data_IF_298987631745
#
_entry.id   IF_298987631745
#
_cell.length_a   1.000
_cell.length_b   1.000
_cell.length_c   1.000
_cell.angle_alpha   90.00
_cell.angle_beta   90.00
_cell.angle_gamma   90.00
#
_symmetry.space_group_name_H-M   'P 1'
#
loop_
_entity.id
_entity.type
_entity.pdbx_description
1 polymer ?
#
# COMPACT_ATOMS: atom_id res chain seq x y z
N UNK A 1 -11.68 0.69 -16.60
CA UNK A 1 -11.05 1.72 -16.56
C UNK A 1 -9.61 1.34 -15.50
N UNK A 2 -8.49 1.71 -15.65
CA UNK A 2 -7.43 2.18 -15.14
C UNK A 2 -7.43 2.88 -13.90
N UNK A 3 -7.72 2.40 -12.76
CA UNK A 3 -7.99 3.54 -11.34
C UNK A 3 -6.45 3.15 -11.04
N UNK A 4 -6.22 3.87 -9.78
CA UNK A 4 -5.33 3.63 -9.27
C UNK A 4 -4.91 2.78 -8.02
N UNK A 5 -3.77 1.85 -8.02
CA UNK A 5 -3.24 0.79 -6.96
C UNK A 5 -3.94 1.33 -5.56
N UNK A 6 -4.53 0.62 -4.76
CA UNK A 6 -4.85 0.55 -3.67
C UNK A 6 -4.53 -0.72 -2.99
N UNK A 7 -3.35 -0.67 -1.75
CA UNK A 7 -2.47 -2.00 -1.22
C UNK A 7 -3.51 -1.58 0.13
N UNK A 8 -4.07 -2.88 0.19
CA UNK A 8 -5.01 -3.26 1.38
C UNK A 8 -4.55 -4.84 2.16
N UNK A 9 -5.65 -4.67 3.57
CA UNK A 9 -5.29 -6.03 4.63
C UNK A 9 -4.41 -7.20 4.18
N UNK A 10 -4.71 -7.77 2.98
CA UNK A 10 -4.33 -8.85 2.60
C UNK A 10 -2.39 -8.84 2.56
N UNK A 11 -1.94 -7.48 2.09
CA UNK A 11 -0.67 -7.15 2.20
C UNK A 11 0.00 -7.13 3.80
N UNK A 12 -0.55 -7.19 4.55
CA UNK A 12 -0.72 -6.97 6.42
C UNK A 12 0.31 -8.24 6.46
N UNK A 13 1.99 -8.57 7.34
CA UNK A 13 2.91 -9.22 7.82
C UNK A 13 2.82 -10.20 6.74
N UNK A 14 2.35 -9.67 4.85
CA UNK A 14 3.01 -10.64 4.08
C UNK A 14 4.17 -10.25 3.01
N UNK A 15 3.64 -8.72 2.87
CA UNK A 15 5.00 -8.11 1.90
C UNK A 15 5.94 -8.76 1.14
N UNK A 16 5.22 -9.12 -0.11
CA UNK A 16 6.34 -10.20 -1.01
C UNK A 16 6.65 -9.42 -2.16
N UNK A 17 6.30 -7.81 -2.00
CA UNK A 17 7.39 -6.88 -2.50
C UNK A 17 7.45 -7.51 -4.36
N UNK A 18 6.79 -8.07 -4.68
CA UNK A 18 6.70 -8.79 -6.42
C UNK A 18 6.72 -7.20 -7.04
N UNK A 19 5.38 -6.85 -6.55
CA UNK A 19 4.57 -5.30 -7.01
C UNK A 19 5.79 -4.28 -7.08
N UNK A 20 6.86 -3.85 -6.15
CA UNK A 20 7.49 -3.69 -6.52
C UNK A 20 8.42 -3.53 -7.93
N UNK A 21 8.69 -4.42 -8.35
CA UNK A 21 9.48 -5.19 -9.40
C UNK A 21 9.22 -4.68 -10.79
N UNK A 22 7.59 -4.69 -10.42
CA UNK A 22 6.49 -4.26 -11.88
C UNK A 22 6.43 -3.14 -11.73
N UNK A 23 6.66 -2.25 -10.37
CA UNK A 23 5.70 -1.12 -10.81
C UNK A 23 7.07 0.57 -11.54
N UNK A 24 5.89 0.52 -12.62
CA UNK A 24 7.33 1.30 -13.68
C UNK A 24 7.31 3.03 -13.23
N UNK A 25 7.18 2.71 -12.26
CA UNK A 25 7.14 4.45 -11.67
C UNK A 25 7.78 4.23 -9.86
N UNK A 26 8.20 3.57 -9.70
CA UNK A 26 8.42 2.86 -8.06
C UNK A 26 7.84 3.81 -7.37
N UNK A 27 6.10 4.04 -7.53
CA UNK A 27 5.44 4.43 -6.66
C UNK A 27 4.94 3.66 -4.74
N UNK A 28 5.75 2.17 -5.06
CA UNK A 28 4.91 1.41 -3.65
C UNK A 28 6.12 1.14 -2.85
N UNK A 29 5.80 1.81 -1.64
CA UNK A 29 7.32 2.37 -0.43
C UNK A 29 6.49 1.33 0.35
N UNK A 30 8.01 0.86 1.08
CA UNK A 30 8.20 0.36 2.45
C UNK A 30 8.34 0.99 3.58
N UNK A 31 8.20 0.76 4.73
CA UNK A 31 8.22 1.73 5.98
C UNK A 31 9.42 1.43 6.66
N UNK A 32 10.72 2.23 7.05
CA UNK A 32 11.91 2.07 7.60
C UNK A 32 11.54 2.17 9.07
N UNK A 33 11.23 2.33 10.13
CA UNK A 33 10.88 2.48 11.66
C UNK A 33 12.15 3.28 11.89
N UNK A 34 13.49 2.47 11.59
CA UNK A 34 15.10 3.23 12.44
C UNK A 34 14.86 4.83 12.06
N UNK A 35 14.88 4.77 10.64
CA UNK A 35 15.08 6.27 9.60
C UNK A 35 13.62 7.15 9.45
N UNK A 36 12.67 6.63 10.04
CA UNK A 36 11.17 7.03 9.82
C UNK A 36 11.28 7.47 8.87
N UNK A 37 11.08 6.71 7.71
CA UNK A 37 11.03 7.14 5.91
C UNK A 37 10.26 6.05 5.26
N UNK A 38 9.72 6.35 4.51
CA UNK A 38 9.04 5.61 3.63
C UNK A 38 10.26 5.50 2.31
N UNK A 39 10.65 4.05 2.09
CA UNK A 39 11.68 4.22 0.50
C UNK A 39 10.79 3.39 -0.58
N UNK A 40 11.55 3.39 -1.64
CA UNK A 40 10.63 2.97 -2.84
C UNK A 40 12.34 2.11 -3.81
N UNK A 41 12.94 0.71 -3.49
CA UNK A 41 13.75 0.01 -4.44
C UNK A 41 13.52 -0.25 -6.10
N UNK A 42 14.55 0.30 -6.31
CA UNK A 42 14.56 0.11 -7.76
C UNK A 42 14.19 -1.85 -8.41
N UNK A 43 14.71 -2.35 -7.57
CA UNK A 43 14.18 -3.80 -7.25
C UNK A 43 14.15 -4.53 -5.56
N UNK A 44 13.17 -4.84 -5.73
CA UNK A 44 13.17 -5.79 -4.47
C UNK A 44 13.68 -6.35 -3.75
N UNK A 45 14.57 -5.84 -2.75
CA UNK A 45 16.01 -6.74 -2.05
C UNK A 45 17.05 -5.94 -2.44
N UNK A 46 17.32 -5.20 -3.69
CA UNK A 46 18.60 -4.69 -4.20
C UNK A 46 19.00 -3.22 -3.28
N UNK A 47 18.77 -3.09 -2.63
CA UNK A 47 19.44 -1.84 -1.43
C UNK A 47 19.72 -0.63 -2.22
N UNK A 48 19.25 -0.30 -3.23
CA UNK A 48 19.08 0.73 -3.73
C UNK A 48 17.59 1.56 -4.21
N UNK A 49 17.75 2.59 -3.59
CA UNK A 49 16.52 3.42 -3.48
C UNK A 49 16.42 4.12 -4.58
N UNK A 50 14.97 4.00 -5.11
CA UNK A 50 14.79 4.87 -6.51
C UNK A 50 14.48 5.86 -5.88
N UNK A 51 12.96 5.48 -5.00
CA UNK A 51 12.23 7.21 -4.32
C UNK A 51 11.94 6.73 -2.82
N UNK A 52 11.58 8.17 -2.08
CA UNK A 52 11.91 8.26 -0.74
C UNK A 52 11.15 9.23 -0.08
N UNK A 53 10.46 8.93 0.48
CA UNK A 53 9.34 10.17 1.14
C UNK A 53 8.55 10.23 2.80
N UNK A 54 9.34 11.70 2.89
CA UNK A 54 8.93 11.58 4.63
C UNK A 54 7.45 11.09 4.94
N UNK A 55 7.19 10.52 5.79
CA UNK A 55 5.60 9.68 6.12
C UNK A 55 4.76 10.96 7.13
N UNK A 56 3.26 11.08 6.70
CA UNK A 56 2.65 11.35 8.13
C UNK A 56 2.70 10.51 9.46
N UNK A 57 3.30 10.78 10.67
CA UNK A 57 3.34 10.18 11.62
C UNK A 57 2.41 9.49 12.11
N UNK A 58 0.97 10.18 12.26
CA UNK A 58 -0.42 9.64 13.07
C UNK A 58 -0.34 8.35 12.22
N UNK A 59 -0.93 8.71 10.48
CA UNK A 59 -0.97 7.79 9.69
C UNK A 59 -0.32 6.46 9.74
N UNK A 60 1.18 6.58 9.40
CA UNK A 60 1.89 5.68 9.09
C UNK A 60 2.10 4.50 10.60
N UNK A 61 1.66 5.43 11.50
CA UNK A 61 1.94 4.74 13.15
C UNK A 61 0.53 3.32 12.96
N UNK A 62 -0.03 3.07 12.11
CA UNK A 62 -1.42 2.40 11.62
C UNK A 62 -1.31 1.24 11.72
N UNK A 63 -0.24 0.94 11.18
CA UNK A 63 0.45 -0.32 10.43
C UNK A 63 1.87 -0.39 10.30
N UNK A 64 2.83 0.75 10.54
CA UNK A 64 4.28 0.74 10.33
C UNK A 64 5.00 -0.37 9.37
N UNK A 65 5.93 -1.05 9.73
CA UNK A 65 6.47 -1.77 8.72
C UNK A 65 6.19 -2.94 8.30
N UNK A 66 4.52 -3.05 8.32
CA UNK A 66 3.50 -4.59 8.70
C UNK A 66 2.93 -4.80 6.90
N UNK A 67 2.66 -3.38 6.18
CA UNK A 67 2.26 -3.13 5.23
C UNK A 67 2.95 -2.08 4.01
N UNK A 68 3.18 -2.81 3.17
CA UNK A 68 3.21 -1.71 1.82
C UNK A 68 2.03 -0.48 1.55
N UNK A 69 3.33 0.52 0.96
CA UNK A 69 2.25 1.89 0.99
C UNK A 69 2.21 2.22 -0.18
N UNK A 70 1.26 2.67 -1.14
CA UNK A 70 1.20 3.30 -2.63
C UNK A 70 1.02 4.80 -2.35
N UNK A 71 2.19 5.45 -3.60
CA UNK A 71 1.78 6.81 -3.33
C UNK A 71 0.92 7.09 -4.78
N UNK A 72 -0.30 7.34 -4.57
CA UNK A 72 -1.28 7.21 -5.34
C UNK A 72 -1.22 8.58 -6.30
N UNK A 73 -0.51 9.55 -5.86
CA UNK A 73 0.02 10.90 -6.84
C UNK A 73 0.93 10.41 -7.59
N UNK A 74 1.51 9.51 -7.47
CA UNK A 74 2.90 9.23 -8.61
C UNK A 74 2.24 8.20 -8.92
N UNK A 75 1.70 7.24 -8.67
CA UNK A 75 0.99 6.31 -9.37
C UNK A 75 0.01 6.42 -10.88
N UNK A 76 0.82 5.81 -11.70
CA UNK A 76 0.24 5.80 -13.20
C UNK A 76 -1.10 5.20 -13.65
N UNK A 77 -1.69 4.52 -12.83
CA UNK A 77 -2.79 3.14 -13.12
C UNK A 77 -2.03 2.29 -14.28
N UNK A 78 -1.16 2.34 -13.91
CA UNK A 78 -0.20 0.70 -15.11
C UNK A 78 -0.82 -0.42 -15.05
N UNK A 79 -1.55 -0.73 -14.04
CA UNK A 79 -2.02 -1.99 -13.74
C UNK A 79 -1.43 -3.15 -13.48
N UNK A 80 0.00 -3.23 -13.91
CA UNK A 80 1.10 -4.55 -13.80
C UNK A 80 0.95 -4.72 -12.06
N UNK A 81 1.13 -3.90 -10.56
CA UNK A 81 1.08 -4.51 -9.98
C UNK A 81 -0.11 -5.60 -9.01
N UNK A 82 -1.75 -5.39 -9.81
CA UNK A 82 -2.55 -6.00 -9.03
C UNK A 82 -2.99 -7.61 -10.17
N UNK A 83 -1.65 -7.33 -11.40
CA UNK A 83 -2.35 -8.72 -11.85
C UNK A 83 -2.33 -9.96 -10.89
N UNK A 84 -3.21 -10.83 -10.88
CA UNK A 84 -3.29 -12.16 -10.78
C UNK A 84 -1.84 -12.98 -10.10
N UNK A 85 -0.67 -12.56 -11.35
CA UNK A 85 0.80 -13.31 -10.66
C UNK A 85 1.51 -12.44 -10.22
N UNK A 86 1.29 -11.28 -10.10
CA UNK A 86 2.40 -10.24 -9.43
C UNK A 86 1.93 -10.71 -7.86
N UNK A 87 0.75 -10.59 -7.43
CA UNK A 87 0.35 -10.04 -5.99
C UNK A 87 -0.08 -11.25 -5.45
N UNK A 88 0.41 -12.76 -5.24
CA UNK A 88 0.05 -14.09 -4.59
C UNK A 88 -1.26 -13.81 -3.66
N UNK A 89 -1.26 -12.89 -2.74
CA UNK A 89 -2.59 -12.82 -1.82
C UNK A 89 -3.52 -11.72 -2.44
N UNK A 90 -3.63 -11.20 -3.28
CA UNK A 90 -4.52 -10.30 -4.25
C UNK A 90 -4.81 -9.16 -3.26
N UNK A 91 -3.51 -8.47 -3.07
CA UNK A 91 -3.88 -7.09 -1.97
C UNK A 91 -3.96 -6.44 -2.45
N UNK A 92 -3.71 -5.81 -3.88
CA UNK A 92 -3.67 -4.81 -5.09
C UNK A 92 -5.40 -4.36 -5.24
N UNK A 93 -5.78 -3.12 -5.02
CA UNK A 93 -7.46 -3.51 -5.71
C UNK A 93 -7.15 -2.07 -6.85
N UNK A 94 -7.76 -1.87 -7.81
CA UNK A 94 -8.20 -0.51 -8.19
C UNK A 94 -8.74 0.30 -6.81
N UNK A 95 -8.61 1.39 -7.10
CA UNK A 95 -9.45 2.82 -6.18
C UNK A 95 -11.02 2.23 -6.39
N UNK A 96 -11.30 2.39 -7.74
CA UNK A 96 -12.76 2.39 -8.00
C UNK A 96 -13.51 1.07 -7.53
N UNK A 97 -12.37 -0.15 -7.51
CA UNK A 97 -13.43 -1.39 -7.44
C UNK A 97 -12.64 -2.71 -6.18
N UNK A 98 -11.66 -1.18 -5.08
CA UNK A 98 -11.77 -1.67 -3.87
C UNK A 98 -12.87 -2.09 -2.96
N UNK A 99 -12.93 -3.29 -2.41
CA UNK A 99 -14.25 -3.80 -2.11
C UNK A 99 -15.16 -3.01 -0.98
N UNK A 100 -16.06 -2.34 -1.18
CA UNK A 100 -16.86 -1.46 -0.34
C UNK A 100 -17.64 -2.77 0.58
N UNK A 101 -17.31 -3.17 2.09
CA UNK A 101 -17.70 -4.13 2.77
C UNK A 101 -18.62 -3.15 3.29
N UNK A 102 -19.84 -3.17 2.93
CA UNK A 102 -21.18 -2.38 3.87
C UNK A 102 -21.39 -2.51 5.26
N UNK A 103 -20.70 -2.32 5.86
CA UNK A 103 -20.75 -2.57 7.48
C UNK A 103 -20.37 -1.10 8.03
N UNK A 104 -20.83 -0.40 8.57
CA UNK A 104 -21.13 0.91 9.77
C UNK A 104 -20.08 0.67 10.93
N UNK A 105 -19.03 -0.53 11.00
CA UNK A 105 -18.47 -0.37 11.99
C UNK A 105 -16.53 0.09 11.69
N UNK A 106 -15.99 1.18 12.32
CA UNK A 106 -14.77 1.04 12.31
C UNK A 106 -14.15 0.54 12.79
N UNK A 107 -13.03 -0.09 12.06
CA UNK A 107 -12.31 -0.98 12.09
C UNK A 107 -12.03 -1.60 13.49
N UNK A 108 -12.04 -3.24 13.54
CA UNK A 108 -11.64 -3.48 15.15
C UNK A 108 -10.29 -3.64 15.10
N UNK A 109 -10.09 -3.24 16.04
CA UNK A 109 -8.41 -3.29 16.66
C UNK A 109 -8.38 -5.04 17.22
N UNK A 110 -9.21 -5.45 17.76
CA UNK A 110 -9.59 -7.17 17.75
C UNK A 110 -9.59 -7.95 17.36
N UNK A 111 -10.10 -7.53 16.03
CA UNK A 111 -10.34 -8.84 14.66
C UNK A 111 -9.11 -8.28 13.80
N UNK A 112 -8.07 -8.33 13.62
CA UNK A 112 -6.96 -7.50 12.77
C UNK A 112 -7.31 -8.15 10.85
N UNK A 113 -8.56 -9.04 10.81
CA UNK A 113 -8.09 -9.31 9.21
C UNK A 113 -9.84 -9.69 8.95
N UNK A 114 -10.52 -8.88 9.59
CA UNK A 114 -12.14 -8.50 9.26
C UNK A 114 -12.78 -7.09 9.84
N UNK A 115 -12.54 -6.56 8.54
CA UNK A 115 -13.56 -5.22 8.64
C UNK A 115 -13.59 -4.51 7.23
N UNK A 116 -14.34 -4.93 6.41
CA UNK A 116 -14.56 -5.45 5.10
C UNK A 116 -14.30 -3.80 3.85
N UNK A 117 -14.55 -3.06 4.85
CA UNK A 117 -14.87 -1.57 4.43
C UNK A 117 -12.89 -1.16 3.52
N UNK A 118 -12.44 -1.38 2.51
CA UNK A 118 -11.16 -1.45 2.20
C UNK A 118 -11.07 0.02 1.63
N UNK A 119 -12.18 0.63 1.76
CA UNK A 119 -11.65 2.47 1.28
C UNK A 119 -11.37 2.76 1.99
N UNK A 120 -11.37 2.66 3.33
CA UNK A 120 -9.93 3.17 4.40
C UNK A 120 -8.78 3.35 3.88
N UNK A 121 -8.45 2.16 3.16
CA UNK A 121 -7.08 2.38 2.20
C UNK A 121 -7.11 3.11 1.57
N UNK A 122 -8.05 3.52 0.70
CA UNK A 122 -7.83 4.76 -0.25
C UNK A 122 -7.24 6.04 0.78
N UNK A 123 -8.06 6.12 1.62
CA UNK A 123 -7.69 7.51 2.51
C UNK A 123 -6.73 7.46 2.99
N UNK A 124 -6.51 6.00 3.86
CA UNK A 124 -4.96 6.43 4.17
C UNK A 124 -4.18 6.24 3.59
N UNK A 125 -3.61 6.11 2.11
CA UNK A 125 -2.45 5.87 1.37
C UNK A 125 -2.83 7.45 1.26
N UNK A 126 -3.57 8.35 1.25
CA UNK A 126 -3.01 9.34 1.13
C UNK A 126 -2.54 9.99 1.93
N UNK A 127 -2.66 9.70 2.92
CA UNK A 127 -3.05 10.48 4.67
C UNK A 127 -1.34 10.01 4.81
N UNK A 128 -0.76 8.67 4.68
CA UNK A 128 0.46 8.52 4.70
C UNK A 128 1.43 9.18 4.22
N UNK A 129 0.97 10.07 2.77
CA UNK A 129 2.01 10.80 2.08
C UNK A 129 1.66 11.98 2.38
N UNK A 130 0.74 12.56 2.90
CA UNK A 130 0.33 13.71 3.22
C UNK A 130 1.63 14.69 4.19
N UNK A 131 1.75 16.11 3.50
CA UNK A 131 2.96 16.81 3.90
C UNK A 131 2.71 17.53 5.28
#
# INVERSE_FOLDING_TARGET
>A
MAGIAIITEACIDVKDRACVDVCPVQCIYEFDPQKNILFSEEQAGSGEIENSHTPSPEAVAIFGDSILYVNIDECTSCTACYQPDVCPVGAIYADEHVPDGSSLKAYNREDPNKGHDHTFFIQHSRDVFAD
#
